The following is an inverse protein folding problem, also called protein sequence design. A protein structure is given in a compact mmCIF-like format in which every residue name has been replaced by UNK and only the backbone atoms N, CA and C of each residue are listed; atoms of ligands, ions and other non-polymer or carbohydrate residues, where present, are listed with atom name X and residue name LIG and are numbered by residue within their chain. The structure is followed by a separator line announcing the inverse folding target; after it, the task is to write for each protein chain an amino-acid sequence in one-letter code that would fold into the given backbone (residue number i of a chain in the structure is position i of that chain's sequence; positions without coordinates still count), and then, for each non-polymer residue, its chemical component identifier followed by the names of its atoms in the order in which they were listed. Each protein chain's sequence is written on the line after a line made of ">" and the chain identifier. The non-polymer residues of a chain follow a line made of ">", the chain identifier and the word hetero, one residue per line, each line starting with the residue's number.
data_IF_576266485473
#
_entry.id   IF_576266485473
#
_cell.length_a   1.000
_cell.length_b   1.000
_cell.length_c   1.000
_cell.angle_alpha   90.00
_cell.angle_beta   90.00
_cell.angle_gamma   90.00
#
_symmetry.space_group_name_H-M   'P 1'
#
loop_
_entity.id
_entity.type
_entity.pdbx_description
1 polymer ?
#
# COMPACT_ATOMS: atom_id res chain seq x y z
N UNK A 1 -13.42 6.76 5.86
CA UNK A 1 -12.31 5.79 6.98
C UNK A 1 -11.78 4.52 6.56
N UNK A 2 -10.15 4.51 5.71
CA UNK A 2 -9.69 3.53 6.19
C UNK A 2 -8.49 3.33 6.12
N UNK A 3 -8.64 2.42 7.47
CA UNK A 3 -7.72 2.40 8.45
C UNK A 3 -6.61 3.55 8.89
N UNK A 4 -6.56 4.01 10.07
CA UNK A 4 -6.20 4.75 11.01
C UNK A 4 -5.67 3.62 11.89
N UNK A 5 -4.75 2.86 12.07
CA UNK A 5 -4.35 1.82 13.28
C UNK A 5 -3.16 1.48 12.50
N UNK A 6 -2.07 1.65 14.10
CA UNK A 6 -0.82 1.68 13.81
C UNK A 6 -0.12 0.02 14.26
N UNK A 7 0.61 0.08 13.54
CA UNK A 7 1.29 -1.20 13.46
C UNK A 7 2.89 -0.78 14.10
N UNK A 8 3.63 -1.09 14.92
CA UNK A 8 4.81 -0.93 15.64
C UNK A 8 5.48 -1.63 15.04
N UNK A 9 6.89 -2.24 14.23
CA UNK A 9 7.70 -3.32 14.67
C UNK A 9 8.84 -3.14 15.09
N UNK A 10 8.59 -3.43 16.48
CA UNK A 10 9.95 -3.43 17.33
C UNK A 10 11.28 -4.05 16.84
N UNK A 11 12.26 -3.45 16.56
CA UNK A 11 13.74 -4.34 15.87
C UNK A 11 14.69 -4.51 17.23
N UNK A 12 14.66 -5.66 18.06
CA UNK A 12 15.55 -5.59 18.80
C UNK A 12 17.23 -5.96 18.58
N UNK A 13 17.80 -5.02 19.62
CA UNK A 13 19.28 -4.91 19.67
C UNK A 13 19.73 -5.96 20.43
N UNK A 14 20.51 -7.13 20.22
CA UNK A 14 21.69 -7.64 20.55
C UNK A 14 23.12 -7.79 19.72
N UNK A 15 23.71 -7.43 21.58
CA UNK A 15 25.29 -7.33 20.94
C UNK A 15 26.25 -7.84 20.61
N UNK A 16 27.05 -7.70 20.15
CA UNK A 16 28.89 -7.72 19.30
C UNK A 16 29.40 -8.36 20.07
N UNK A 17 29.92 -9.66 19.37
CA UNK A 17 31.06 -10.44 19.77
C UNK A 17 31.98 -11.19 18.92
N UNK A 18 32.58 -11.10 18.02
CA UNK A 18 33.86 -12.24 17.40
C UNK A 18 33.63 -12.06 16.09
N UNK A 19 35.35 -11.11 15.33
CA UNK A 19 35.44 -11.23 14.34
C UNK A 19 36.00 -12.99 13.71
N UNK A 20 35.15 -13.09 12.65
CA UNK A 20 35.72 -13.68 11.47
C UNK A 20 35.53 -13.76 9.70
N UNK A 21 35.60 -12.71 8.94
CA UNK A 21 36.04 -13.43 7.54
C UNK A 21 35.62 -13.80 6.44
N UNK A 22 35.08 -13.59 5.98
CA UNK A 22 34.72 -13.24 4.31
C UNK A 22 33.90 -14.67 4.09
N UNK A 23 32.58 -13.89 3.49
CA UNK A 23 31.82 -14.10 2.94
C UNK A 23 30.72 -12.63 2.41
N UNK A 24 31.29 -11.91 1.66
CA UNK A 24 30.01 -10.99 1.11
C UNK A 24 28.97 -11.76 0.41
N UNK A 25 28.00 -12.43 0.90
CA UNK A 25 26.84 -12.67 0.41
C UNK A 25 26.31 -10.90 -0.01
N UNK A 26 26.38 -10.85 -1.23
CA UNK A 26 26.00 -9.67 -1.82
C UNK A 26 23.74 -9.39 -1.71
N UNK A 27 23.25 -9.93 -0.43
CA UNK A 27 21.87 -9.86 0.19
C UNK A 27 21.81 -8.44 -0.75
N UNK A 28 20.92 -8.85 -1.86
CA UNK A 28 19.97 -7.52 -2.71
C UNK A 28 19.06 -7.25 -1.41
N UNK A 29 19.34 -5.84 -0.83
CA UNK A 29 18.64 -5.46 0.00
C UNK A 29 17.29 -4.53 -0.80
N UNK A 30 16.21 -4.72 -0.81
CA UNK A 30 15.42 -4.59 -1.90
C UNK A 30 14.28 -3.44 -1.06
N UNK A 31 14.11 -2.65 -1.78
CA UNK A 31 13.23 -1.35 -1.03
C UNK A 31 11.78 -1.72 -1.67
N UNK A 32 10.51 -1.32 -1.14
CA UNK A 32 9.17 -1.65 -1.34
C UNK A 32 8.31 -0.24 -0.93
N UNK A 33 7.83 0.07 -1.61
CA UNK A 33 6.47 1.14 -1.15
C UNK A 33 5.31 -0.03 -0.73
N UNK A 34 5.26 0.20 0.67
CA UNK A 34 3.64 -0.60 0.88
C UNK A 34 2.66 0.68 0.74
N UNK A 35 1.19 -0.07 0.48
CA UNK A 35 0.15 0.12 -0.05
C UNK A 35 -0.74 1.11 0.90
N UNK A 36 0.01 1.24 2.49
CA UNK A 36 -0.71 2.18 3.36
C UNK A 36 0.20 2.86 3.62
N UNK A 37 -0.01 4.22 4.39
CA UNK A 37 0.30 5.43 4.79
C UNK A 37 1.46 5.11 6.80
N UNK A 38 1.60 5.88 7.55
CA UNK A 38 1.81 5.96 8.62
C UNK A 38 0.60 6.64 9.33
N UNK A 39 0.41 6.79 10.40
CA UNK A 39 -0.76 7.57 10.94
C UNK A 39 -0.66 9.14 10.59
N UNK A 40 0.32 9.48 10.40
CA UNK A 40 0.53 11.22 10.34
C UNK A 40 0.87 11.20 8.20
N UNK A 41 0.11 10.23 7.90
CA UNK A 41 0.32 10.16 6.23
C UNK A 41 1.35 9.86 5.33
N UNK A 42 2.81 9.61 5.81
CA UNK A 42 3.44 9.44 5.14
C UNK A 42 3.61 8.13 4.39
N UNK A 43 4.49 8.33 3.08
CA UNK A 43 4.91 6.72 2.68
C UNK A 43 5.32 5.73 3.32
N UNK A 44 5.71 4.78 3.64
CA UNK A 44 5.58 3.31 4.18
C UNK A 44 6.64 2.82 3.04
N UNK A 45 8.35 2.65 3.56
CA UNK A 45 8.66 1.79 3.04
C UNK A 45 9.29 0.27 3.85
N UNK A 46 9.36 -0.85 3.04
CA UNK A 46 9.55 -2.10 3.24
C UNK A 46 10.75 -1.91 2.51
N UNK A 47 11.82 -2.30 3.95
CA UNK A 47 13.78 -2.53 3.24
C UNK A 47 13.77 -3.92 4.15
N UNK A 48 13.78 -4.90 2.55
CA UNK A 48 13.98 -6.25 3.04
C UNK A 48 14.90 -6.93 2.37
N UNK A 49 16.20 -8.03 2.16
CA UNK A 49 16.47 -9.03 1.96
C UNK A 49 15.86 -9.91 1.20
N UNK A 50 14.46 -10.43 1.37
CA UNK A 50 13.54 -10.86 0.76
C UNK A 50 12.42 -10.26 0.53
N UNK A 51 12.50 -10.22 -0.83
CA UNK A 51 11.25 -9.73 -1.91
C UNK A 51 9.67 -10.71 -1.53
N UNK A 52 10.00 -11.93 -1.07
CA UNK A 52 8.73 -12.85 -0.53
C UNK A 52 8.29 -12.94 0.62
N UNK A 53 9.03 -12.30 1.40
CA UNK A 53 8.73 -12.34 2.71
C UNK A 53 7.09 -11.80 3.24
N UNK A 54 6.67 -11.77 4.74
CA UNK A 54 5.54 -12.05 5.22
C UNK A 54 5.07 -10.38 4.99
N UNK A 55 5.68 -9.20 5.20
CA UNK A 55 5.02 -8.20 4.57
C UNK A 55 4.78 -7.78 3.12
N UNK A 56 5.51 -8.16 2.35
CA UNK A 56 5.38 -8.08 1.43
C UNK A 56 3.91 -8.57 0.72
N UNK A 57 3.80 -9.89 1.43
CA UNK A 57 2.42 -11.00 1.06
C UNK A 57 1.35 -9.78 1.41
N UNK A 58 1.49 -9.87 2.96
CA UNK A 58 0.58 -8.22 3.48
C UNK A 58 0.32 -7.55 2.70
N UNK A 59 0.88 -6.87 1.85
CA UNK A 59 1.50 -5.91 1.11
C UNK A 59 0.16 -6.35 -0.36
N UNK A 60 0.87 -7.39 -0.53
CA UNK A 60 -0.03 -7.94 -1.84
C UNK A 60 -1.50 -7.83 -1.75
N UNK A 61 -1.76 -8.76 -0.48
CA UNK A 61 -3.30 -9.21 -0.10
C UNK A 61 -4.05 -7.82 0.00
N UNK A 62 -3.35 -6.87 0.68
CA UNK A 62 -4.03 -5.02 0.56
C UNK A 62 -4.23 -4.45 -0.84
N UNK A 63 -2.77 -4.42 -1.31
CA UNK A 63 -3.42 -3.66 -2.99
C UNK A 63 -4.63 -4.53 -3.01
N UNK A 64 -4.67 -5.92 -3.96
CA UNK A 64 -5.75 -6.46 -4.00
C UNK A 64 -6.88 -6.64 -3.47
N UNK A 65 -6.91 -6.39 -2.14
CA UNK A 65 -8.29 -5.72 -1.76
C UNK A 65 -8.86 -4.16 -1.89
N UNK A 66 -7.66 -3.17 -2.28
CA UNK A 66 -8.71 -2.11 -2.25
C UNK A 66 -8.91 -1.92 -4.00
N UNK A 67 -7.75 -2.67 -4.69
CA UNK A 67 -8.57 -2.98 -6.26
C UNK A 67 -9.31 -3.41 -6.46
N UNK A 68 -10.15 -4.49 -5.60
CA UNK A 68 -11.38 -4.87 -5.58
C UNK A 68 -12.59 -3.93 -5.15
N UNK A 69 -12.31 -3.07 -3.83
CA UNK A 69 -13.13 -2.22 -3.39
C UNK A 69 -13.24 -1.18 -4.57
N UNK A 70 -12.08 -1.07 -5.13
CA UNK A 70 -12.44 0.20 -6.10
C UNK A 70 -12.81 -0.21 -7.62
N UNK A 71 -12.79 -1.68 -8.25
CA UNK A 71 -13.64 -2.46 -8.90
C UNK A 71 -15.23 -1.87 -8.76
N UNK A 72 -15.54 -2.50 -7.45
CA UNK A 72 -16.82 -1.95 -6.31
C UNK A 72 -17.31 -0.60 -6.77
N UNK A 73 -16.50 -0.15 -6.67
CA UNK A 73 -16.79 1.67 -6.23
C UNK A 73 -17.03 2.55 -8.27
N UNK A 74 -16.27 1.94 -8.59
CA UNK A 74 -16.95 1.91 -10.22
C UNK A 74 -18.43 1.74 -10.64
N UNK A 75 -18.68 0.27 -10.33
CA UNK A 75 -19.98 -0.20 -10.68
C UNK A 75 -21.20 0.39 -9.58
N UNK A 76 -20.51 1.52 -8.46
CA UNK A 76 -21.61 1.92 -7.71
C UNK A 76 -21.77 3.47 -8.65
N UNK A 77 -20.70 3.97 -9.21
CA UNK A 77 -20.53 4.80 -9.73
C UNK A 77 -21.55 5.17 -11.26
N UNK A 78 -21.29 3.97 -11.72
CA UNK A 78 -22.12 3.46 -13.00
C UNK A 78 -23.54 3.61 -12.71
N UNK A 79 -24.18 3.10 -11.64
CA UNK A 79 -25.51 3.29 -11.11
C UNK A 79 -25.93 4.54 -10.50
N UNK A 80 -24.96 5.46 -10.17
CA UNK A 80 -25.42 6.78 -9.34
C UNK A 80 -25.23 7.19 -10.77
N UNK A 81 -24.65 7.30 -11.79
CA UNK A 81 -24.65 8.48 -12.94
C UNK A 81 -25.76 8.12 -13.97
N UNK A 82 -26.02 6.76 -13.78
CA UNK A 82 -27.20 6.86 -14.93
C UNK A 82 -28.76 7.08 -13.74
N UNK A 83 -28.86 7.47 -12.61
CA UNK A 83 -29.68 7.67 -11.61
C UNK A 83 -30.57 9.32 -12.36
N UNK A 84 -31.42 9.70 -13.15
CA UNK A 84 -31.36 11.18 -12.79
C UNK A 84 -31.99 11.64 -11.62
N UNK A 85 -32.47 11.08 -10.36
CA UNK A 85 -32.99 11.68 -9.13
C UNK A 85 -31.79 11.66 -8.28
N UNK A 86 -30.13 11.05 -8.91
CA UNK A 86 -29.21 11.44 -7.94
C UNK A 86 -29.11 13.13 -7.52
N UNK A 87 -28.85 13.11 -6.21
CA UNK A 87 -28.36 14.50 -6.29
C UNK A 87 -27.44 15.19 -6.13
N UNK A 88 -26.82 16.31 -6.36
CA UNK A 88 -25.76 17.39 -5.75
C UNK A 88 -24.83 16.41 -5.06
N UNK A 89 -25.69 16.42 -3.45
CA UNK A 89 -24.43 15.81 -2.74
C UNK A 89 -24.44 14.44 -2.60
N UNK A 90 -24.93 13.10 -3.41
CA UNK A 90 -24.25 11.84 -3.76
C UNK A 90 -23.52 11.88 -4.81
N UNK A 91 -23.26 12.78 -6.05
CA UNK A 91 -22.91 13.39 -6.61
C UNK A 91 -21.05 13.53 -6.29
N UNK A 92 -21.47 14.85 -5.38
CA UNK A 92 -19.88 15.28 -4.86
C UNK A 92 -19.22 14.38 -3.52
N UNK A 93 -20.33 13.46 -3.24
CA UNK A 93 -19.32 12.68 -2.46
C UNK A 93 -19.11 11.27 -3.29
N UNK A 94 -19.54 11.11 -4.03
CA UNK A 94 -19.52 9.95 -4.79
C UNK A 94 -17.68 10.13 -5.80
N UNK A 95 -17.81 11.76 -6.04
CA UNK A 95 -16.37 12.03 -6.68
C UNK A 95 -15.45 12.53 -5.31
N UNK A 96 -15.57 12.38 -4.35
CA UNK A 96 -14.82 12.36 -3.36
C UNK A 96 -14.03 11.12 -3.13
N UNK A 97 -15.11 10.21 -3.05
CA UNK A 97 -14.88 8.72 -3.22
C UNK A 97 -13.45 8.35 -4.54
N UNK A 98 -14.08 8.58 -5.48
CA UNK A 98 -13.33 8.38 -6.99
C UNK A 98 -11.83 8.59 -6.59
N UNK A 99 -12.02 10.03 -6.18
CA UNK A 99 -10.72 10.55 -5.95
C UNK A 99 -9.72 9.90 -5.34
N UNK A 100 -10.30 9.75 -3.70
CA UNK A 100 -9.33 8.53 -2.95
C UNK A 100 -8.96 7.39 -3.72
N UNK A 101 -9.59 6.41 -4.20
CA UNK A 101 -9.48 5.36 -4.80
C UNK A 101 -8.45 5.54 -5.92
N UNK A 102 -8.54 6.39 -6.58
CA UNK A 102 -7.83 6.88 -7.68
C UNK A 102 -6.07 7.08 -6.67
N UNK A 103 -6.09 7.90 -5.76
CA UNK A 103 -5.18 8.17 -5.38
C UNK A 103 -4.28 6.79 -4.54
N UNK A 104 -5.28 5.83 -4.35
CA UNK A 104 -4.84 4.64 -3.68
C UNK A 104 -4.18 3.68 -4.81
N UNK A 105 -5.10 3.79 -5.88
CA UNK A 105 -4.74 3.15 -7.19
C UNK A 105 -3.12 3.50 -7.63
N UNK A 106 -2.84 4.85 -7.37
CA UNK A 106 -1.58 5.72 -8.26
C UNK A 106 -0.62 4.92 -7.26
N UNK A 107 -0.93 5.21 -5.95
CA UNK A 107 0.26 4.29 -4.81
C UNK A 107 0.65 3.19 -4.84
N UNK A 108 -0.74 2.10 -5.18
CA UNK A 108 -0.46 0.59 -5.35
C UNK A 108 0.68 0.64 -6.57
N UNK A 109 0.41 1.32 -7.60
CA UNK A 109 1.16 1.19 -9.18
C UNK A 109 2.68 1.92 -9.33
N UNK A 110 2.67 2.73 -8.28
CA UNK A 110 4.08 3.61 -7.70
C UNK A 110 5.05 1.79 -7.11
N UNK A 111 4.27 1.52 -5.69
CA UNK A 111 5.04 0.38 -5.40
C UNK A 111 5.39 -0.88 -6.31
N UNK A 112 4.66 -0.90 -7.09
CA UNK A 112 5.27 -1.90 -8.24
C UNK A 112 6.12 -1.85 -9.55
N UNK A 113 6.41 -0.56 -9.55
CA UNK A 113 7.13 0.22 -10.30
C UNK A 113 8.09 0.25 -10.58
N UNK A 114 9.08 -0.19 -8.75
CA UNK A 114 10.10 -0.01 -8.41
C UNK A 114 10.74 -1.65 -8.70
N UNK A 115 9.89 -2.20 -9.28
CA UNK A 115 10.40 -3.77 -9.71
C UNK A 115 11.44 -3.63 -10.98
N UNK A 116 11.34 -2.06 -11.88
CA UNK A 116 12.00 -2.35 -13.17
C UNK A 116 13.21 -1.07 -12.94
N UNK A 117 13.82 -1.98 -12.60
CA UNK A 117 15.30 -1.05 -12.85
C UNK A 117 16.41 -2.56 -13.30
#
# INVERSE_FOLDING_TARGET
>A
MWFGGGFAVLGDSRKLGGMEKDEQSTEVTTARLLPWRSPEGKRCVLITDNEGGLLSHVAGEMEWVQLAMGAELLDHAAALLADSAATEDQLRYLACRLAEALADTLSIAEGRGDRRS
#
